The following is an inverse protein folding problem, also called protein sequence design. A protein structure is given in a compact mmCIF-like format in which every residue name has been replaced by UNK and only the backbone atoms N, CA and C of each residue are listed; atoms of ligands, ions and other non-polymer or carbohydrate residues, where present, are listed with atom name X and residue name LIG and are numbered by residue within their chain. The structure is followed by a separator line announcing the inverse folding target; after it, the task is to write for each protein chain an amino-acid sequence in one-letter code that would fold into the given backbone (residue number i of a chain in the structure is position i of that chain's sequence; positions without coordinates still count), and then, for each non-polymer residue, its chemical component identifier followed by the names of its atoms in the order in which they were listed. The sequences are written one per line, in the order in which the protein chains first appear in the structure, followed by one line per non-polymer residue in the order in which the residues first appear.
data_IF_418111419921
#
_entry.id   IF_418111419921
#
_cell.length_a   1.000
_cell.length_b   1.000
_cell.length_c   1.000
_cell.angle_alpha   90.00
_cell.angle_beta   90.00
_cell.angle_gamma   90.00
#
_symmetry.space_group_name_H-M   'P 1'
#
loop_
_entity.id
_entity.type
_entity.pdbx_description
1 polymer ?
#
# COMPACT_ATOMS: atom_id res chain seq x y z
N UNK A 1 37.51 3.48 4.28
CA UNK A 1 37.46 4.65 5.13
C UNK A 1 39.43 4.65 4.65
N UNK A 2 40.03 5.89 4.57
CA UNK A 2 41.29 6.14 4.45
C UNK A 2 41.94 6.15 5.99
N UNK A 3 42.94 5.60 6.09
CA UNK A 3 43.75 5.06 7.23
C UNK A 3 45.52 5.90 6.97
N UNK A 4 45.55 6.98 7.80
CA UNK A 4 46.42 8.06 7.31
C UNK A 4 47.65 7.90 8.63
N UNK A 5 48.83 8.22 8.45
CA UNK A 5 49.79 8.23 9.34
C UNK A 5 51.04 9.42 9.16
N UNK A 6 51.16 10.06 9.76
CA UNK A 6 52.41 11.36 9.54
C UNK A 6 53.41 10.76 9.97
N UNK A 7 55.16 10.30 9.16
CA UNK A 7 56.24 9.77 10.24
C UNK A 7 57.06 10.61 9.38
N UNK A 8 58.36 10.40 10.56
CA UNK A 8 59.52 11.41 10.13
C UNK A 8 60.55 10.47 10.57
N UNK A 9 61.72 11.01 9.52
CA UNK A 9 62.88 9.67 9.70
C UNK A 9 64.10 11.01 9.40
N UNK A 10 65.41 10.17 9.23
CA UNK A 10 66.54 11.32 8.46
C UNK A 10 67.17 11.37 7.24
N UNK A 11 66.10 10.57 5.87
CA UNK A 11 65.78 10.18 4.97
C UNK A 11 64.59 10.14 4.61
N UNK A 12 64.15 10.29 3.70
CA UNK A 12 62.49 10.05 2.96
C UNK A 12 62.47 8.72 3.28
N UNK A 13 63.67 7.79 2.49
CA UNK A 13 63.26 6.45 2.85
C UNK A 13 63.07 6.26 4.07
N UNK A 14 63.35 6.59 5.13
CA UNK A 14 63.12 6.02 6.44
C UNK A 14 61.97 6.59 6.93
N UNK A 15 61.56 7.88 6.27
CA UNK A 15 60.27 7.89 6.96
C UNK A 15 59.32 7.27 6.52
N UNK A 16 59.19 6.73 5.00
CA UNK A 16 58.27 5.80 4.43
C UNK A 16 58.54 4.64 5.22
N UNK A 17 59.48 4.09 5.53
CA UNK A 17 59.75 2.44 6.37
C UNK A 17 59.11 2.51 7.98
N UNK A 18 59.31 3.86 8.27
CA UNK A 18 58.89 3.91 9.81
C UNK A 18 57.11 4.28 9.21
N UNK A 19 56.97 4.89 8.62
CA UNK A 19 55.43 5.01 8.08
C UNK A 19 54.47 3.79 8.13
N UNK A 20 55.40 2.81 7.26
CA UNK A 20 54.50 1.85 6.54
C UNK A 20 54.73 0.47 7.90
N UNK A 21 55.57 0.66 8.85
CA UNK A 21 55.51 -0.17 10.16
C UNK A 21 54.68 0.14 11.05
N UNK A 22 54.25 1.79 11.44
CA UNK A 22 53.13 2.19 12.07
C UNK A 22 51.66 1.79 11.97
N UNK A 23 51.75 1.92 9.91
CA UNK A 23 50.43 1.05 9.38
C UNK A 23 50.32 -0.42 9.37
N UNK A 24 51.13 -0.78 10.13
CA UNK A 24 51.17 -2.47 10.03
C UNK A 24 51.33 -2.80 8.15
N UNK A 25 51.48 -2.45 7.32
CA UNK A 25 51.35 -2.57 5.84
C UNK A 25 52.85 -3.01 5.25
N UNK A 26 53.06 -3.46 4.20
CA UNK A 26 53.89 -3.29 3.05
C UNK A 26 54.49 -2.29 2.17
N UNK A 27 55.40 -1.89 1.78
CA UNK A 27 55.63 -0.78 1.10
C UNK A 27 54.88 -0.49 -0.12
N UNK A 28 54.29 -1.90 -0.50
CA UNK A 28 53.83 -2.36 -2.02
C UNK A 28 52.19 -1.56 -1.67
N UNK A 29 51.69 -1.49 -0.86
CA UNK A 29 50.20 -1.77 -0.55
C UNK A 29 50.00 -0.12 0.03
N UNK A 30 50.62 1.06 -0.15
CA UNK A 30 50.85 2.50 0.62
C UNK A 30 51.02 3.05 -0.27
N UNK A 31 50.23 4.35 -0.41
CA UNK A 31 50.27 5.62 -0.81
C UNK A 31 51.23 6.41 -0.27
N UNK A 32 52.20 7.27 -0.50
CA UNK A 32 53.37 8.29 0.58
C UNK A 32 52.87 9.85 -0.18
N UNK A 33 53.14 10.79 0.58
CA UNK A 33 53.27 12.07 -0.24
C UNK A 33 54.40 12.88 1.11
N UNK A 34 55.41 12.84 0.49
CA UNK A 34 56.17 14.08 0.50
C UNK A 34 55.85 15.34 1.12
N UNK A 35 56.10 15.45 2.52
CA UNK A 35 55.58 16.84 3.22
C UNK A 35 56.81 17.59 3.05
N UNK A 36 58.17 17.40 3.75
CA UNK A 36 59.41 17.91 4.00
C UNK A 36 60.72 17.20 3.50
N UNK A 37 61.00 17.80 2.69
CA UNK A 37 62.51 17.30 1.92
C UNK A 37 63.71 17.45 3.20
N UNK A 38 64.58 16.11 3.82
CA UNK A 38 65.56 16.79 4.61
C UNK A 38 66.49 17.23 3.91
N UNK A 39 66.99 18.69 4.61
CA UNK A 39 67.93 19.50 4.41
C UNK A 39 68.95 19.73 5.38
N UNK A 40 70.16 19.98 4.41
CA UNK A 40 71.47 19.92 5.40
C UNK A 40 71.81 21.00 5.45
N UNK A 41 71.93 21.45 6.77
CA UNK A 41 72.49 23.31 6.59
C UNK A 41 73.80 23.06 6.22
N UNK A 42 74.29 24.57 5.82
CA UNK A 42 75.75 24.74 5.38
C UNK A 42 76.92 24.87 6.59
N UNK A 43 76.77 24.31 7.53
CA UNK A 43 77.73 24.17 8.02
C UNK A 43 77.60 22.90 9.61
N UNK A 44 76.47 21.90 8.85
CA UNK A 44 76.58 20.42 9.81
C UNK A 44 75.40 21.21 10.91
N UNK A 45 75.04 22.59 11.87
CA UNK A 45 74.50 22.89 12.86
C UNK A 45 72.87 22.86 12.89
N UNK A 46 72.24 22.28 11.58
CA UNK A 46 70.84 22.01 11.76
C UNK A 46 70.60 21.08 10.17
N UNK A 47 69.88 20.01 11.21
CA UNK A 47 69.27 19.06 10.24
C UNK A 47 68.09 19.19 10.62
N UNK A 48 67.02 18.90 9.56
CA UNK A 48 65.93 19.28 9.46
C UNK A 48 65.31 17.83 8.88
N UNK A 49 64.86 16.95 9.70
CA UNK A 49 64.36 15.42 9.34
C UNK A 49 63.07 15.47 8.40
N UNK A 50 63.17 14.73 7.71
CA UNK A 50 61.95 13.91 6.48
C UNK A 50 60.73 13.95 6.95
N UNK A 51 59.62 14.10 6.70
CA UNK A 51 57.98 14.18 6.70
C UNK A 51 57.49 13.43 5.70
N UNK A 52 56.89 12.44 6.03
CA UNK A 52 56.20 11.85 4.79
C UNK A 52 54.92 11.46 5.50
N UNK A 53 53.39 11.58 4.55
CA UNK A 53 52.24 11.50 5.14
C UNK A 53 52.36 10.37 4.08
N UNK A 54 52.08 8.66 4.92
CA UNK A 54 51.86 7.52 4.24
C UNK A 54 50.33 7.31 4.67
N UNK A 55 49.25 6.68 3.83
CA UNK A 55 47.87 6.69 3.34
C UNK A 55 47.58 5.59 2.64
N UNK A 56 46.51 4.93 3.03
CA UNK A 56 45.96 3.56 2.38
C UNK A 56 44.43 3.82 2.19
N UNK A 57 43.97 3.49 1.51
CA UNK A 57 42.22 3.48 0.89
C UNK A 57 41.97 2.26 1.23
N UNK A 58 42.26 1.87 2.47
CA UNK A 58 41.22 0.54 2.30
C UNK A 58 39.87 0.23 1.82
N UNK A 59 39.35 -0.82 0.26
CA UNK A 59 38.10 -1.01 0.39
C UNK A 59 37.38 -1.66 0.93
N UNK A 60 35.97 -1.22 1.52
CA UNK A 60 35.10 -1.56 2.50
C UNK A 60 34.69 -2.95 2.08
N UNK A 61 34.62 -3.72 2.54
CA UNK A 61 34.53 -4.99 2.48
C UNK A 61 33.06 -5.73 1.80
N UNK A 62 33.35 -6.10 0.60
CA UNK A 62 32.24 -7.09 -0.36
C UNK A 62 30.41 -6.42 -0.28
N UNK A 63 30.35 -5.44 -1.44
CA UNK A 63 29.47 -6.05 -2.45
C UNK A 63 30.04 -5.81 -4.16
N UNK A 64 29.99 -7.39 -4.50
CA UNK A 64 30.25 -6.96 -5.65
C UNK A 64 29.89 -6.61 -6.86
N UNK A 65 30.35 -5.16 -6.97
CA UNK A 65 30.40 -4.46 -8.33
C UNK A 65 31.16 -4.55 -9.47
N UNK A 66 31.18 -5.88 -9.77
CA UNK A 66 31.67 -5.89 -11.39
C UNK A 66 31.65 -4.64 -11.91
N UNK A 67 32.88 -3.94 -12.58
CA UNK A 67 33.30 -3.07 -13.17
C UNK A 67 33.47 -3.37 -14.11
N UNK A 68 32.37 -3.62 -15.68
CA UNK A 68 32.41 -3.73 -16.78
C UNK A 68 31.26 -2.18 -17.00
N UNK A 69 32.25 -1.14 -17.82
CA UNK A 69 31.90 0.02 -18.31
C UNK A 69 30.50 -0.46 -18.70
N UNK A 70 29.25 0.23 -17.50
CA UNK A 70 28.39 0.70 -17.72
C UNK A 70 28.37 2.17 -18.26
N UNK A 71 27.50 2.73 -19.45
CA UNK A 71 27.46 3.43 -20.29
C UNK A 71 26.96 4.79 -18.82
N UNK A 72 27.09 6.17 -19.98
CA UNK A 72 26.63 7.50 -18.91
C UNK A 72 25.55 7.54 -18.13
N UNK A 73 24.74 6.45 -17.39
CA UNK A 73 23.29 6.49 -16.73
C UNK A 73 23.61 6.75 -15.63
N UNK A 74 24.84 7.37 -14.91
CA UNK A 74 24.94 7.85 -13.89
C UNK A 74 24.03 9.13 -13.37
N UNK A 75 24.16 10.16 -14.85
CA UNK A 75 22.99 11.33 -14.72
C UNK A 75 21.55 11.19 -14.56
N UNK A 76 20.66 9.85 -14.83
CA UNK A 76 19.63 9.74 -14.95
C UNK A 76 19.13 9.33 -13.80
N UNK A 77 20.07 8.29 -13.01
CA UNK A 77 19.86 7.95 -11.68
C UNK A 77 19.80 8.74 -10.44
N UNK A 78 21.07 9.86 -10.86
CA UNK A 78 21.25 10.70 -9.65
C UNK A 78 19.55 11.43 -9.96
N UNK A 79 19.20 12.06 -11.42
CA UNK A 79 18.03 13.00 -11.44
C UNK A 79 16.35 12.07 -10.76
N UNK A 80 16.93 10.90 -10.96
CA UNK A 80 15.62 9.73 -10.08
C UNK A 80 15.86 9.79 -8.99
N UNK A 81 16.94 10.11 -7.63
CA UNK A 81 17.21 10.27 -6.41
C UNK A 81 16.59 11.31 -6.22
N UNK A 82 17.04 12.49 -7.10
CA UNK A 82 17.29 13.74 -6.43
C UNK A 82 15.67 14.09 -6.76
N UNK A 83 14.64 13.58 -7.65
CA UNK A 83 13.50 14.00 -7.84
C UNK A 83 12.78 13.56 -6.44
N UNK A 84 13.04 12.08 -6.24
CA UNK A 84 12.38 11.30 -5.14
C UNK A 84 12.40 12.13 -3.68
N UNK A 85 13.40 12.65 -3.51
CA UNK A 85 14.41 13.38 -2.29
C UNK A 85 13.09 14.70 -2.27
N UNK A 86 13.18 15.33 -2.82
CA UNK A 86 12.90 16.47 -2.73
C UNK A 86 11.51 16.56 -3.21
N UNK A 87 10.60 15.79 -3.35
CA UNK A 87 9.13 15.44 -3.20
C UNK A 87 8.73 14.77 -1.85
N UNK A 88 9.50 13.85 -0.93
CA UNK A 88 9.72 13.30 0.11
C UNK A 88 10.15 14.39 1.35
N UNK A 89 10.89 15.37 0.82
CA UNK A 89 11.19 16.71 1.96
C UNK A 89 10.28 17.80 1.72
N UNK A 90 9.49 18.10 0.44
CA UNK A 90 8.47 18.72 0.38
C UNK A 90 7.15 18.22 1.18
N UNK A 91 7.21 16.59 1.27
CA UNK A 91 6.23 16.50 2.20
C UNK A 91 5.97 16.23 3.37
N UNK A 92 7.37 17.18 3.77
CA UNK A 92 7.70 17.04 5.45
C UNK A 92 8.37 16.01 6.59
N UNK A 93 9.45 14.82 5.42
CA UNK A 93 9.83 13.93 5.98
C UNK A 93 11.46 14.22 5.59
N UNK A 94 12.28 15.06 6.76
CA UNK A 94 13.36 15.36 6.87
C UNK A 94 14.13 14.45 6.82
N UNK A 95 14.09 13.21 7.46
CA UNK A 95 14.85 12.06 7.72
C UNK A 95 14.83 10.84 6.89
N UNK A 96 14.67 11.01 5.78
CA UNK A 96 15.09 9.95 4.58
C UNK A 96 15.93 9.62 3.66
N UNK A 97 16.53 9.07 3.65
CA UNK A 97 17.95 8.58 2.36
C UNK A 97 17.08 7.63 1.22
N UNK A 98 17.84 7.71 0.22
CA UNK A 98 17.25 6.86 -0.93
C UNK A 98 18.78 6.05 -1.55
N UNK A 99 18.37 5.33 -1.82
CA UNK A 99 19.66 4.37 -2.04
C UNK A 99 19.17 3.84 -3.56
N UNK A 100 20.01 4.17 -4.47
CA UNK A 100 19.50 3.20 -5.78
C UNK A 100 20.59 2.03 -5.80
N UNK A 101 20.13 0.76 -6.81
CA UNK A 101 20.92 -0.36 -7.05
C UNK A 101 20.31 -0.47 -8.67
N UNK A 102 21.28 -0.62 -9.14
CA UNK A 102 21.52 -0.71 -10.62
C UNK A 102 21.22 -1.53 -11.27
N UNK A 103 20.71 -2.02 -11.86
CA UNK A 103 21.13 -3.69 -12.65
C UNK A 103 20.53 -3.40 -14.09
N UNK A 104 21.57 -3.28 -14.79
CA UNK A 104 21.26 -2.90 -16.87
C UNK A 104 20.39 -1.71 -17.03
N UNK A 105 19.22 -1.70 -17.48
CA UNK A 105 18.29 -0.33 -17.80
C UNK A 105 17.37 -0.78 -16.90
N UNK A 106 17.15 -0.88 -15.79
CA UNK A 106 16.35 -1.08 -14.38
C UNK A 106 17.30 -0.81 -13.13
N UNK A 107 16.35 0.21 -12.62
CA UNK A 107 16.80 1.34 -11.66
C UNK A 107 16.19 0.72 -10.13
N UNK A 108 16.37 -0.08 -9.27
CA UNK A 108 15.45 0.40 -7.84
C UNK A 108 16.09 1.12 -6.96
N UNK A 109 15.25 2.14 -7.04
CA UNK A 109 15.03 2.97 -5.56
C UNK A 109 14.52 2.72 -4.49
N UNK A 110 15.50 2.27 -3.37
CA UNK A 110 15.13 2.13 -2.14
C UNK A 110 15.01 3.55 -0.81
N UNK A 111 13.66 3.43 -0.53
CA UNK A 111 13.38 4.64 0.10
C UNK A 111 13.87 3.77 2.00
N UNK A 112 14.80 4.96 2.49
CA UNK A 112 15.33 3.80 3.57
C UNK A 112 15.11 5.37 4.95
N UNK A 113 14.65 4.88 6.26
CA UNK A 113 14.39 5.85 7.31
C UNK A 113 13.01 5.55 7.93
N UNK A 114 12.86 7.02 8.50
CA UNK A 114 11.36 6.78 9.44
C UNK A 114 10.53 7.90 7.98
N UNK A 115 10.28 6.87 7.21
CA UNK A 115 9.70 6.97 5.95
C UNK A 115 7.99 6.62 6.24
N UNK A 116 7.60 7.83 7.12
CA UNK A 116 6.40 7.97 7.87
C UNK A 116 5.06 7.28 6.81
N UNK A 117 3.76 6.62 7.19
CA UNK A 117 3.34 6.24 6.25
C UNK A 117 1.99 7.35 5.55
N UNK A 118 3.00 8.16 5.35
CA UNK A 118 2.45 9.61 4.67
C UNK A 118 3.70 8.99 3.33
N UNK A 119 4.08 8.71 3.06
CA UNK A 119 5.31 8.58 1.74
C UNK A 119 4.71 7.53 0.90
N UNK A 120 4.27 5.90 2.01
CA UNK A 120 3.66 5.17 1.57
C UNK A 120 2.39 5.05 1.03
N UNK A 121 1.45 6.18 1.58
CA UNK A 121 0.19 6.75 0.91
C UNK A 121 -0.79 5.33 1.34
N UNK A 122 -2.31 5.91 1.08
CA UNK A 122 -3.12 4.67 1.31
C UNK A 122 -3.10 3.99 0.41
N UNK A 123 -2.68 2.53 1.05
CA UNK A 123 -2.80 1.07 0.12
C UNK A 123 -1.54 1.00 -0.37
N UNK A 124 -0.22 2.15 -0.51
CA UNK A 124 0.90 1.90 -1.33
C UNK A 124 0.22 2.95 -2.58
N UNK A 125 -0.38 3.73 -3.04
CA UNK A 125 -0.59 4.81 -4.23
C UNK A 125 -0.12 5.60 -4.46
N UNK A 126 0.50 6.52 -3.13
CA UNK A 126 1.68 7.67 -3.11
C UNK A 126 2.70 7.22 -3.61
N UNK A 127 3.17 5.74 -3.48
CA UNK A 127 4.71 4.50 -3.83
C UNK A 127 4.38 4.92 -5.36
N UNK A 128 3.06 4.18 -5.66
CA UNK A 128 3.14 4.51 -7.21
C UNK A 128 2.97 5.48 -7.98
N UNK A 129 2.43 6.80 -7.53
CA UNK A 129 2.39 7.62 -7.80
C UNK A 129 4.23 8.17 -8.01
N UNK A 130 4.63 8.07 -7.02
CA UNK A 130 5.88 8.44 -6.86
C UNK A 130 6.86 7.81 -7.90
N UNK A 131 6.85 6.63 -8.08
CA UNK A 131 7.52 5.38 -9.40
C UNK A 131 6.62 5.89 -10.49
N UNK A 132 6.00 6.59 -10.97
CA UNK A 132 5.76 6.34 -12.13
C UNK A 132 5.88 8.24 -12.44
N UNK A 133 6.39 9.27 -11.47
CA UNK A 133 6.75 10.62 -11.97
C UNK A 133 8.09 11.09 -11.81
N UNK A 134 8.68 9.59 -11.21
CA UNK A 134 10.38 9.46 -10.89
C UNK A 134 10.52 9.09 -12.45
N UNK A 135 10.41 8.22 -12.76
CA UNK A 135 10.04 7.48 -14.46
C UNK A 135 10.21 8.55 -15.47
N UNK A 136 9.12 9.24 -15.13
CA UNK A 136 9.01 10.36 -16.25
C UNK A 136 9.88 11.39 -16.21
N UNK A 137 10.27 11.92 -15.36
CA UNK A 137 11.89 12.93 -14.86
C UNK A 137 12.88 12.33 -15.36
N UNK A 138 13.29 11.04 -15.38
CA UNK A 138 14.51 10.28 -15.54
C UNK A 138 14.36 10.38 -16.92
N UNK A 139 13.38 9.68 -17.19
CA UNK A 139 13.87 9.74 -18.55
C UNK A 139 13.39 11.04 -19.36
N UNK A 140 13.24 12.03 -19.05
CA UNK A 140 13.26 13.43 -19.89
C UNK A 140 15.05 13.59 -20.10
N UNK A 141 16.09 13.00 -19.35
CA UNK A 141 16.91 13.05 -19.96
C UNK A 141 17.82 12.20 -20.95
N UNK A 142 17.99 12.92 -21.79
CA UNK A 142 18.85 12.23 -23.19
C UNK A 142 19.60 11.03 -22.50
N UNK A 143 19.21 9.90 -23.71
CA UNK A 143 20.22 8.36 -23.69
C UNK A 143 18.76 7.34 -23.39
N UNK A 144 19.65 5.85 -23.05
CA UNK A 144 18.30 4.67 -23.56
C UNK A 144 17.04 4.96 -22.10
N UNK A 145 15.88 4.04 -22.63
CA UNK A 145 15.19 3.80 -21.40
C UNK A 145 14.90 3.85 -20.39
N UNK A 146 15.34 4.33 -19.07
CA UNK A 146 15.43 3.98 -17.91
C UNK A 146 14.16 3.15 -17.14
N UNK A 147 14.04 1.99 -16.79
CA UNK A 147 12.75 1.98 -15.79
C UNK A 147 13.10 1.75 -14.36
N UNK A 148 12.77 2.72 -13.31
CA UNK A 148 12.35 3.06 -12.60
C UNK A 148 11.09 1.92 -11.43
N UNK A 149 11.82 1.38 -10.76
CA UNK A 149 11.51 0.55 -9.56
C UNK A 149 11.52 1.54 -8.23
N UNK A 150 10.41 2.10 -7.39
CA UNK A 150 10.45 2.36 -6.10
C UNK A 150 10.27 1.19 -4.89
N UNK A 151 10.94 1.12 -4.28
CA UNK A 151 9.88 0.64 -3.18
C UNK A 151 10.59 1.10 -1.66
N UNK A 152 9.81 0.87 -0.60
CA UNK A 152 10.04 1.09 0.63
C UNK A 152 9.77 0.13 1.42
N UNK A 153 10.59 -0.49 2.49
CA UNK A 153 10.72 -1.20 3.49
C UNK A 153 9.95 -2.70 3.21
N UNK A 154 9.82 -2.90 1.73
CA UNK A 154 9.06 -4.77 1.38
C UNK A 154 7.91 -4.25 1.28
N UNK A 155 7.17 -3.00 1.28
CA UNK A 155 6.00 -2.74 1.43
C UNK A 155 4.69 -3.92 0.63
N UNK A 156 5.52 -3.88 -0.68
CA UNK A 156 4.68 -4.57 -1.71
C UNK A 156 4.27 -5.78 -1.32
N UNK A 157 5.37 -6.85 -0.69
CA UNK A 157 5.35 -7.90 -0.48
C UNK A 157 4.33 -7.68 1.25
N UNK A 158 4.90 -7.12 2.04
CA UNK A 158 3.91 -6.90 3.53
C UNK A 158 2.37 -6.60 2.84
N UNK A 159 2.38 -6.13 1.97
CA UNK A 159 0.85 -5.48 1.52
C UNK A 159 -0.13 -7.00 0.96
N UNK A 160 0.44 -7.54 0.00
CA UNK A 160 0.00 -8.83 -0.39
C UNK A 160 -0.35 -9.95 0.29
N UNK A 161 0.28 -10.14 1.61
CA UNK A 161 0.58 -11.09 2.44
C UNK A 161 -0.82 -10.43 3.71
N UNK A 162 -0.69 -9.40 3.70
CA UNK A 162 -2.47 -9.12 4.45
C UNK A 162 -3.56 -8.85 3.51
N UNK A 163 -3.38 -8.82 2.50
CA UNK A 163 -4.28 -9.19 1.36
C UNK A 163 -5.07 -10.28 1.10
N UNK A 164 -4.15 -11.41 1.17
CA UNK A 164 -4.00 -12.39 0.84
C UNK A 164 -4.85 -13.24 2.53
N UNK A 165 -4.22 -12.84 3.52
CA UNK A 165 -4.88 -13.20 4.79
C UNK A 165 -6.23 -12.39 4.79
N UNK A 166 -6.84 -11.76 4.74
CA UNK A 166 -7.61 -10.72 4.62
C UNK A 166 -8.43 -11.49 4.02
N UNK A 167 -8.29 -11.81 2.15
CA UNK A 167 -9.25 -12.67 1.32
C UNK A 167 -9.50 -13.93 1.85
N UNK A 168 -8.62 -14.68 2.56
CA UNK A 168 -8.96 -16.04 3.54
C UNK A 168 -9.64 -15.92 4.99
N UNK A 169 -9.94 -14.91 5.73
CA UNK A 169 -10.83 -14.86 6.82
C UNK A 169 -11.85 -14.71 6.14
N UNK A 170 -12.15 -13.74 5.17
CA UNK A 170 -13.42 -13.28 4.63
C UNK A 170 -13.93 -14.23 4.12
N UNK A 171 -13.00 -15.33 3.13
CA UNK A 171 -14.00 -16.74 2.56
C UNK A 171 -14.49 -17.49 3.72
N UNK A 172 -13.28 -17.68 4.66
CA UNK A 172 -14.09 -18.92 5.59
C UNK A 172 -15.39 -17.63 6.46
N UNK A 173 -15.75 -16.42 6.80
CA UNK A 173 -17.17 -16.07 7.09
C UNK A 173 -17.92 -16.11 6.17
N UNK A 174 -18.07 -16.19 5.26
CA UNK A 174 -18.54 -16.17 3.96
C UNK A 174 -19.17 -17.48 3.88
N UNK A 175 -18.26 -18.84 3.83
CA UNK A 175 -18.57 -20.20 4.05
C UNK A 175 -19.62 -20.18 5.45
N UNK A 176 -19.24 -19.83 6.18
CA UNK A 176 -20.05 -20.30 7.66
C UNK A 176 -21.19 -19.42 7.43
N UNK A 177 -21.58 -18.30 7.04
CA UNK A 177 -22.21 -17.48 7.33
C UNK A 177 -23.66 -17.72 6.17
N UNK A 178 -23.13 -18.00 4.84
CA UNK A 178 -23.45 -18.01 3.61
C UNK A 178 -23.75 -16.78 3.20
N UNK A 179 -23.29 -15.48 3.75
CA UNK A 179 -23.95 -14.06 3.38
C UNK A 179 -22.35 -13.51 2.41
N UNK A 180 -22.80 -13.20 1.35
CA UNK A 180 -22.13 -12.22 0.18
C UNK A 180 -21.48 -10.90 1.41
N UNK A 181 -19.97 -10.87 1.03
CA UNK A 181 -19.42 -9.74 1.76
C UNK A 181 -18.67 -8.64 0.72
N UNK A 182 -18.55 -7.33 0.65
CA UNK A 182 -18.00 -6.71 0.17
C UNK A 182 -17.05 -5.84 0.75
N UNK A 183 -15.73 -5.91 -0.72
CA UNK A 183 -14.69 -4.83 0.46
C UNK A 183 -15.05 -3.84 0.19
N UNK A 184 -13.37 -3.10 0.45
CA UNK A 184 -13.82 -1.60 0.19
C UNK A 184 -12.68 -1.48 -1.36
N UNK A 185 -12.66 -0.73 -2.28
CA UNK A 185 -12.51 -0.20 -3.55
C UNK A 185 -11.09 -0.41 -3.08
N UNK A 186 -10.39 -1.13 -4.34
CA UNK A 186 -8.78 -0.95 -4.36
C UNK A 186 -8.37 -1.38 -6.42
N UNK A 187 -7.39 -0.77 -6.20
CA UNK A 187 -6.50 -0.92 -7.67
C UNK A 187 -6.69 -1.97 -8.21
N UNK A 188 -6.92 -2.42 -9.58
CA UNK A 188 -6.99 -3.78 -10.12
C UNK A 188 -5.83 -5.23 -9.86
N UNK A 189 -4.25 -4.68 -9.06
CA UNK A 189 -3.57 -5.40 -8.87
C UNK A 189 -4.10 -5.92 -7.49
N UNK A 190 -4.52 -5.53 -6.39
CA UNK A 190 -4.76 -5.46 -5.13
C UNK A 190 -5.91 -6.59 -5.66
N UNK A 191 -7.12 -6.22 -6.49
CA UNK A 191 -8.50 -7.19 -6.65
C UNK A 191 -7.87 -8.39 -7.26
N UNK A 192 -6.65 -8.39 -8.05
CA UNK A 192 -6.30 -9.89 -8.92
C UNK A 192 -5.76 -10.50 -7.77
N UNK A 193 -4.84 -9.81 -6.72
CA UNK A 193 -4.45 -10.96 -5.43
C UNK A 193 -5.57 -11.78 -4.49
N UNK A 194 -6.79 -11.08 -4.77
CA UNK A 194 -7.79 -11.25 -3.83
C UNK A 194 -8.62 -12.23 -4.54
N UNK A 195 -8.90 -11.90 -6.33
CA UNK A 195 -9.47 -12.98 -6.87
C UNK A 195 -8.54 -13.84 -7.11
N UNK A 196 -6.92 -14.20 -6.78
CA UNK A 196 -6.10 -15.40 -6.92
C UNK A 196 -6.21 -16.36 -5.67
N UNK A 197 -6.05 -15.49 -4.63
CA UNK A 197 -6.37 -16.15 -3.44
C UNK A 197 -7.95 -16.99 -3.48
N UNK A 198 -8.60 -16.39 -3.50
CA UNK A 198 -10.22 -17.10 -3.47
C UNK A 198 -10.15 -18.13 -4.34
N UNK A 199 -9.90 -18.38 -5.52
CA UNK A 199 -10.24 -19.18 -6.27
C UNK A 199 -9.08 -20.68 -5.96
N UNK A 200 -8.49 -20.50 -5.02
CA UNK A 200 -7.91 -21.09 -4.27
C UNK A 200 -8.64 -22.25 -3.52
N UNK A 201 -9.80 -21.34 -2.45
CA UNK A 201 -11.15 -21.69 -1.52
C UNK A 201 -12.27 -22.60 -2.67
N UNK A 202 -12.45 -23.64 -1.72
CA UNK A 202 -13.71 -23.84 -2.24
C UNK A 202 -14.96 -23.30 -1.70
N UNK A 203 -15.99 -23.42 -2.06
CA UNK A 203 -16.73 -23.39 -1.59
C UNK A 203 -17.39 -21.57 -1.25
N UNK A 204 -16.48 -20.93 -2.22
CA UNK A 204 -16.50 -19.09 -2.27
C UNK A 204 -15.69 -18.75 -3.68
N UNK A 205 -16.94 -17.74 -4.30
CA UNK A 205 -16.31 -17.14 -5.51
C UNK A 205 -15.95 -15.58 -5.46
N UNK A 206 -15.58 -14.96 -6.13
CA UNK A 206 -15.22 -13.50 -6.21
C UNK A 206 -16.15 -13.22 -7.74
N UNK A 207 -16.03 -11.81 -7.48
CA UNK A 207 -16.28 -10.90 -8.48
C UNK A 207 -16.07 -9.01 -8.40
N UNK A 208 -15.59 -8.57 -9.25
CA UNK A 208 -15.45 -7.48 -8.77
C UNK A 208 -16.19 -6.77 -9.44
N UNK A 209 -17.13 -5.23 -9.10
CA UNK A 209 -18.34 -4.76 -9.36
C UNK A 209 -18.22 -2.97 -8.60
N UNK A 210 -18.92 -2.58 -9.76
CA UNK A 210 -18.40 -0.96 -9.88
C UNK A 210 -17.23 -0.42 -10.83
N UNK A 211 -17.27 0.29 -11.08
CA UNK A 211 -16.11 1.33 -12.02
C UNK A 211 -15.67 1.98 -11.27
N UNK A 212 -13.57 2.16 -12.15
CA UNK A 212 -12.85 2.79 -11.25
C UNK A 212 -13.25 4.24 -11.27
N UNK A 213 -12.41 4.98 -10.32
CA UNK A 213 -11.54 4.47 -8.83
C UNK A 213 -12.65 3.62 -8.23
N UNK A 214 -13.81 3.18 -7.73
CA UNK A 214 -14.58 3.04 -6.53
C UNK A 214 -15.03 1.30 -6.62
N UNK A 215 -14.70 0.70 -7.78
CA UNK A 215 -14.42 -0.49 -8.07
C UNK A 215 -14.12 -1.54 -6.97
N UNK A 216 -14.77 -2.66 -6.19
CA UNK A 216 -14.59 -3.08 -5.10
C UNK A 216 -15.11 -4.53 -5.43
N UNK A 217 -14.53 -5.89 -4.55
CA UNK A 217 -14.52 -7.13 -5.12
C UNK A 217 -15.50 -7.57 -3.67
N UNK A 218 -16.37 -8.45 -4.64
CA UNK A 218 -17.56 -9.09 -3.37
C UNK A 218 -16.83 -10.86 -3.89
N UNK A 219 -17.29 -10.97 -2.74
CA UNK A 219 -17.06 -12.54 -2.42
C UNK A 219 -18.19 -13.03 -2.02
N UNK A 220 -18.62 -14.77 -2.72
CA UNK A 220 -19.99 -14.95 -2.58
C UNK A 220 -19.69 -16.24 -2.17
N UNK A 221 -20.91 -17.20 -1.24
CA UNK A 221 -20.38 -18.22 -1.05
C UNK A 221 -21.30 -19.00 -2.46
N UNK A 222 -20.75 -20.15 -2.76
CA UNK A 222 -21.61 -21.22 -3.49
C UNK A 222 -22.50 -21.59 -3.29
N UNK A 223 -22.83 -21.85 -2.00
CA UNK A 223 -23.83 -22.37 -1.34
C UNK A 223 -24.43 -21.56 -0.44
N UNK A 224 -25.05 -20.19 -0.80
CA UNK A 224 -25.88 -19.63 -0.01
C UNK A 224 -27.03 -19.93 0.78
N UNK A 225 -27.07 -19.62 2.12
CA UNK A 225 -28.07 -19.81 3.01
C UNK A 225 -29.27 -19.55 2.70
N UNK A 226 -30.57 -20.11 2.20
CA UNK A 226 -31.78 -19.23 1.66
C UNK A 226 -32.11 -18.09 2.82
N UNK A 227 -32.37 -17.11 2.15
CA UNK A 227 -32.34 -15.82 3.42
C UNK A 227 -34.16 -16.67 3.54
N UNK A 228 -33.81 -16.06 5.27
CA UNK A 228 -35.86 -15.97 5.74
C UNK A 228 -36.27 -14.51 4.99
N UNK A 229 -37.27 -15.31 3.85
CA UNK A 229 -38.03 -14.46 3.11
C UNK A 229 -38.67 -13.44 4.54
N UNK A 230 -38.51 -12.20 4.07
CA UNK A 230 -39.01 -10.88 4.92
C UNK A 230 -40.76 -11.28 5.20
N UNK A 231 -41.71 -11.91 3.80
CA UNK A 231 -42.81 -11.69 3.72
C UNK A 231 -43.25 -12.19 5.05
N UNK A 232 -43.54 -12.75 6.31
CA UNK A 232 -44.47 -12.49 7.01
C UNK A 232 -44.99 -11.31 7.85
N UNK A 233 -44.69 -10.42 7.63
CA UNK A 233 -45.84 -9.16 8.23
C UNK A 233 -46.79 -8.51 7.22
N UNK A 234 -47.88 -9.38 6.67
CA UNK A 234 -49.29 -8.59 6.60
C UNK A 234 -50.18 -9.54 6.11
N UNK A 235 -50.98 -10.28 6.69
CA UNK A 235 -52.11 -11.24 6.44
C UNK A 235 -53.15 -11.81 7.53
N UNK A 236 -52.89 -10.65 8.39
CA UNK A 236 -53.70 -11.41 9.86
C UNK A 236 -54.85 -10.16 9.98
N UNK A 237 -54.55 -9.03 8.86
CA UNK A 237 -56.03 -8.22 9.17
C UNK A 237 -56.91 -8.41 8.38
N UNK A 238 -57.04 -9.77 7.57
CA UNK A 238 -58.28 -9.28 6.61
C UNK A 238 -59.37 -10.27 6.98
N UNK A 239 -59.56 -10.79 8.26
CA UNK A 239 -60.56 -11.48 8.14
C UNK A 239 -61.41 -10.88 9.84
N UNK A 240 -61.86 -9.73 10.50
CA UNK A 240 -62.83 -9.43 10.95
C UNK A 240 -63.86 -9.59 10.33
N UNK A 241 -65.11 -10.23 10.77
CA UNK A 241 -65.99 -10.69 10.12
C UNK A 241 -67.43 -9.28 10.62
N UNK A 242 -67.80 -8.74 9.55
CA UNK A 242 -68.86 -7.42 9.62
C UNK A 242 -69.65 -8.23 10.24
N UNK A 243 -70.01 -7.79 11.43
CA UNK A 243 -71.17 -7.71 12.08
C UNK A 243 -71.85 -6.38 12.20
N UNK A 244 -72.26 -6.61 11.09
CA UNK A 244 -73.71 -5.85 10.86
C UNK A 244 -74.94 -6.41 11.27
N UNK A 245 -75.72 -6.02 12.12
CA UNK A 245 -76.80 -6.92 13.08
C UNK A 245 -77.30 -6.06 13.82
N UNK A 246 -77.89 -4.99 14.20
CA UNK A 246 -78.97 -4.58 14.28
C UNK A 246 -79.25 -4.70 15.96
N UNK A 247 -78.96 -3.18 16.34
CA UNK A 247 -79.33 -2.94 17.80
C UNK A 247 -81.08 -3.89 18.44
N UNK A 248 -81.19 -4.45 19.08
CA UNK A 248 -82.54 -4.28 19.88
C UNK A 248 -82.73 -3.67 21.25
N UNK A 249 -83.28 -2.51 21.41
CA UNK A 249 -83.43 -1.74 22.36
C UNK A 249 -84.13 -2.72 22.89
N UNK A 250 -83.68 -2.57 24.64
CA UNK A 250 -85.22 -3.36 25.32
C UNK A 250 -84.54 -4.12 26.45
N UNK A 251 -84.53 -3.80 27.89
CA UNK A 251 -84.68 -5.04 28.75
C UNK A 251 -83.98 -4.71 30.02
N UNK A 252 -84.39 -4.00 31.43
CA UNK A 252 -83.51 -4.34 32.41
C UNK A 252 -83.87 -5.89 33.38
N UNK A 253 -82.62 -5.93 34.01
CA UNK A 253 -82.70 -6.71 35.18
C UNK A 253 -80.71 -6.77 36.05
N UNK A 254 -80.79 -6.40 37.16
CA UNK A 254 -80.07 -6.59 38.15
C UNK A 254 -79.67 -7.90 37.86
N UNK A 255 -78.53 -8.14 38.75
CA UNK A 255 -77.80 -9.68 39.06
C UNK A 255 -76.89 -9.41 39.77
N UNK A 256 -76.43 -9.10 40.43
CA UNK A 256 -74.82 -9.39 41.62
C UNK A 256 -74.30 -10.60 40.96
N UNK A 257 -72.79 -10.31 40.79
CA UNK A 257 -71.55 -10.83 40.92
C UNK A 257 -70.67 -11.07 41.57
N UNK A 258 -70.48 -10.83 42.41
CA UNK A 258 -69.01 -10.48 43.51
C UNK A 258 -67.86 -11.65 43.43
N UNK A 259 -66.21 -10.94 43.40
CA UNK A 259 -65.37 -11.86 42.97
C UNK A 259 -64.35 -10.81 42.80
N UNK A 260 -63.56 -10.42 43.46
CA UNK A 260 -62.74 -10.59 44.82
C UNK A 260 -61.62 -11.25 44.33
N UNK A 261 -60.34 -10.69 43.92
CA UNK A 261 -58.77 -10.94 43.86
C UNK A 261 -58.18 -10.41 43.26
N UNK A 262 -57.12 -9.23 43.25
CA UNK A 262 -56.24 -9.01 44.94
C UNK A 262 -55.16 -8.30 43.99
N UNK A 263 -54.62 -7.29 44.72
CA UNK A 263 -53.71 -6.51 45.07
C UNK A 263 -52.60 -6.33 44.31
N UNK A 264 -52.71 -4.92 43.91
CA UNK A 264 -51.63 -3.98 44.53
C UNK A 264 -49.94 -4.22 43.90
N UNK A 265 -49.31 -3.13 43.86
CA UNK A 265 -49.16 -2.01 43.50
C UNK A 265 -48.23 -1.14 43.30
N UNK A 266 -48.08 0.38 42.56
CA UNK A 266 -47.23 0.64 42.01
C UNK A 266 -47.75 2.05 41.51
N UNK A 267 -48.02 3.21 42.10
CA UNK A 267 -48.59 4.71 42.27
C UNK A 267 -47.32 5.52 41.32
N UNK A 268 -47.90 6.61 40.69
CA UNK A 268 -46.95 8.03 40.35
C UNK A 268 -46.31 8.21 38.48
N UNK A 269 -47.00 8.30 37.94
CA UNK A 269 -47.29 9.92 38.29
C UNK A 269 -45.74 10.93 37.98
N UNK A 270 -45.41 10.74 36.99
CA UNK A 270 -44.69 11.89 36.33
C UNK A 270 -44.75 12.58 35.04
N UNK A 271 -46.04 13.23 34.61
CA UNK A 271 -45.56 14.31 33.47
C UNK A 271 -44.55 15.46 33.84
N UNK A 272 -44.14 15.15 32.99
CA UNK A 272 -43.35 16.63 32.15
C UNK A 272 -42.91 16.27 31.18
N UNK A 273 -43.02 17.55 30.04
CA UNK A 273 -42.11 18.02 29.25
C UNK A 273 -41.72 17.18 28.02
N UNK A 274 -42.36 17.23 27.09
CA UNK A 274 -42.09 18.49 25.67
C UNK A 274 -41.00 18.39 25.30
N UNK A 275 -40.12 17.56 24.51
CA UNK A 275 -39.04 18.61 23.63
C UNK A 275 -39.16 17.64 22.36
N UNK A 276 -39.82 18.48 21.71
CA UNK A 276 -39.39 18.77 20.36
C UNK A 276 -38.49 18.06 20.08
N UNK A 277 -38.17 17.03 18.86
CA UNK A 277 -37.37 16.23 18.05
C UNK A 277 -38.11 15.56 16.90
N UNK A 278 -38.25 16.58 15.96
CA UNK A 278 -38.65 16.34 14.14
C UNK A 278 -37.49 16.19 14.04
N UNK A 279 -37.36 15.01 13.60
CA UNK A 279 -36.56 14.16 12.52
C UNK A 279 -37.22 14.03 11.35
N UNK A 280 -37.48 15.25 10.83
CA UNK A 280 -37.33 14.83 9.43
C UNK A 280 -37.01 13.64 8.49
N UNK A 281 -37.60 12.71 8.11
CA UNK A 281 -37.76 11.09 7.78
C UNK A 281 -38.04 11.97 6.20
N UNK A 282 -37.14 12.41 5.30
CA UNK A 282 -37.43 12.46 4.35
C UNK A 282 -38.46 11.63 3.32
N UNK A 283 -39.18 11.74 1.99
CA UNK A 283 -39.71 11.22 1.38
C UNK A 283 -39.29 9.75 1.22
N UNK A 284 -40.76 8.69 1.61
CA UNK A 284 -39.76 7.53 1.48
C UNK A 284 -39.41 7.18 -0.25
N UNK A 285 -38.41 6.94 -0.27
CA UNK A 285 -38.11 6.84 -1.82
C UNK A 285 -38.72 5.22 -2.54
N UNK A 286 -39.52 5.57 -3.82
CA UNK A 286 -40.52 4.89 -4.36
C UNK A 286 -39.01 3.98 -5.01
N UNK A 287 -39.56 2.31 -5.01
CA UNK A 287 -38.82 1.38 -5.54
C UNK A 287 -38.68 1.70 -6.83
N UNK A 288 -37.75 1.50 -7.54
CA UNK A 288 -37.75 1.79 -8.77
C UNK A 288 -38.34 1.14 -9.41
N UNK A 289 -39.14 0.97 -11.10
CA UNK A 289 -39.89 0.26 -11.26
C UNK A 289 -38.89 -0.62 -12.02
N UNK A 290 -39.49 -2.01 -12.60
CA UNK A 290 -38.58 -3.15 -13.05
C UNK A 290 -38.27 -2.76 -14.10
N UNK A 291 -37.41 -3.42 -14.21
CA UNK A 291 -36.11 -3.17 -16.13
C UNK A 291 -37.08 -3.51 -17.17
N UNK A 292 -37.29 -2.47 -17.78
CA UNK A 292 -38.26 -2.77 -19.15
C UNK A 292 -37.37 -3.08 -19.97
N UNK A 293 -36.74 -4.40 -20.68
CA UNK A 293 -35.50 -4.99 -21.04
C UNK A 293 -36.37 -4.39 -22.85
N UNK A 294 -35.66 -3.33 -23.04
CA UNK A 294 -36.47 -2.63 -24.17
C UNK A 294 -34.64 -1.95 -25.28
N UNK A 295 -34.13 -3.13 -25.62
CA UNK A 295 -33.90 -3.35 -27.26
C UNK A 295 -33.25 -4.01 -27.63
N UNK A 296 -33.18 -3.77 -28.93
CA UNK A 296 -33.08 -5.73 -29.73
C UNK A 296 -31.23 -5.52 -29.50
N UNK A 297 -30.86 -6.61 -29.25
CA UNK A 297 -28.91 -6.65 -28.99
C UNK A 297 -28.98 -6.54 -30.96
N UNK A 298 -28.18 -5.73 -30.94
CA UNK A 298 -27.87 -5.35 -32.30
C UNK A 298 -26.41 -6.46 -32.70
N UNK A 299 -26.73 -7.46 -33.00
CA UNK A 299 -26.00 -8.58 -33.61
C UNK A 299 -24.69 -7.85 -34.44
N UNK A 300 -23.45 -8.53 -33.83
CA UNK A 300 -22.09 -7.93 -34.16
C UNK A 300 -22.22 -8.25 -36.06
N UNK A 301 -21.58 -7.02 -36.59
CA UNK A 301 -21.74 -7.12 -38.57
C UNK A 301 -20.54 -8.63 -38.44
N UNK A 302 -21.10 -9.24 -39.16
CA UNK A 302 -20.49 -10.86 -39.62
C UNK A 302 -19.05 -10.83 -40.47
N UNK A 303 -18.56 -9.52 -40.46
CA UNK A 303 -17.07 -8.94 -40.84
C UNK A 303 -15.98 -9.60 -39.81
N UNK A 304 -16.86 -9.49 -38.57
CA UNK A 304 -15.85 -9.58 -37.37
C UNK A 304 -15.62 -10.67 -37.07
N UNK A 305 -16.30 -11.34 -37.87
CA UNK A 305 -15.49 -13.40 -37.36
C UNK A 305 -14.55 -14.09 -37.76
N UNK A 306 -13.76 -13.26 -38.51
CA UNK A 306 -12.83 -14.00 -39.20
C UNK A 306 -11.64 -12.71 -39.32
N UNK A 307 -11.08 -12.31 -38.06
CA UNK A 307 -9.59 -11.74 -38.08
C UNK A 307 -9.18 -12.41 -37.02
N UNK A 308 -8.08 -12.52 -37.88
CA UNK A 308 -7.13 -13.11 -35.95
C UNK A 308 -7.02 -11.99 -35.06
N UNK A 309 -7.02 -11.96 -33.63
CA UNK A 309 -7.35 -10.98 -32.65
C UNK A 309 -5.61 -10.98 -32.20
N UNK A 310 -4.71 -11.44 -32.45
CA UNK A 310 -3.55 -11.35 -32.36
C UNK A 310 -2.55 -10.92 -33.66
N UNK A 311 -1.52 -10.15 -34.20
CA UNK A 311 -0.69 -9.75 -34.62
C UNK A 311 0.69 -11.21 -33.98
N UNK A 312 1.17 -11.87 -35.32
CA UNK A 312 2.25 -12.48 -34.62
C UNK A 312 3.17 -11.70 -33.93
N UNK A 313 3.97 -11.82 -32.89
CA UNK A 313 5.52 -11.33 -33.29
C UNK A 313 6.69 -12.63 -33.38
N UNK A 314 6.85 -12.13 -34.56
CA UNK A 314 8.19 -13.09 -34.72
C UNK A 314 9.28 -12.80 -34.41
N UNK A 315 9.59 -13.95 -33.37
CA UNK A 315 10.61 -14.19 -32.77
C UNK A 315 12.23 -14.78 -33.81
#
# INVERSE_FOLDING_TARGET
MIREIIATGRTVDAAIDAGCEQLGLPRDEIDFEIIEMPHKGFLGLSQTPAKVRVFKEEPDAEVPETSEKVPDLGGKIQVAQQYVLDIVKAMGLDQVTVSATQEENNVTLKINGDVSGVAIGRRGETLDALQYLTGLAANRVEGDYLRVIIDSGNYRERRRNTLEQLAKKLAAAVIKTGRNTTLEPMNPYERRIIHATISEIEGVTSASVGEEPNRCVIISSTNPRPQPSGDRYDNRSRNKPNRSGSRPSGGHRDGNFRGNSGNNHGVNRDNRDSRDGNRNRGPRREKPAPYKESSKREVAPAEAVNQPLYGKIDL
#
